data_IF_364824210808
#
_entry.id   IF_364824210808
#
_cell.length_a   1.000
_cell.length_b   1.000
_cell.length_c   1.000
_cell.angle_alpha   90.00
_cell.angle_beta   90.00
_cell.angle_gamma   90.00
#
_symmetry.space_group_name_H-M   'P 1'
#
loop_
_entity.id
_entity.type
_entity.pdbx_description
1 polymer ?
#
# COMPACT_ATOMS: atom_id res chain seq x y z
N UNK A 1 -24.10 50.64 30.89
CA UNK A 1 -23.53 49.37 30.81
C UNK A 1 -24.04 48.47 30.95
N UNK A 2 -24.26 46.92 30.27
CA UNK A 2 -23.13 46.78 29.30
C UNK A 2 -23.32 45.19 28.59
N UNK A 3 -22.89 45.30 27.39
CA UNK A 3 -23.46 43.53 26.73
C UNK A 3 -22.80 42.69 27.38
N UNK A 4 -23.42 41.23 27.31
CA UNK A 4 -23.01 40.58 27.08
C UNK A 4 -23.70 39.16 26.04
N UNK A 5 -22.65 38.99 25.29
CA UNK A 5 -23.39 37.97 23.75
C UNK A 5 -22.94 36.54 24.34
N UNK A 6 -23.58 35.53 24.33
CA UNK A 6 -23.35 34.53 24.79
C UNK A 6 -24.03 33.43 23.22
N UNK A 7 -23.37 33.53 22.04
CA UNK A 7 -23.66 32.75 20.87
C UNK A 7 -23.23 31.03 21.50
N UNK A 8 -24.59 30.59 21.01
CA UNK A 8 -24.68 29.04 20.79
C UNK A 8 -24.51 28.80 18.93
N UNK A 9 -22.99 28.81 18.74
CA UNK A 9 -22.02 27.99 17.75
C UNK A 9 -21.58 26.71 18.09
N UNK A 10 -21.90 25.90 16.62
CA UNK A 10 -21.87 24.67 16.10
C UNK A 10 -21.92 23.56 17.00
N UNK A 11 -22.34 22.34 16.38
CA UNK A 11 -21.72 21.31 15.21
C UNK A 11 -22.70 20.85 14.63
N UNK A 12 -23.14 21.36 13.09
CA UNK A 12 -21.82 20.45 11.81
C UNK A 12 -22.47 19.08 12.01
N UNK A 13 -22.90 18.83 10.96
CA UNK A 13 -23.28 18.15 10.39
C UNK A 13 -22.35 16.60 10.72
N UNK A 14 -22.61 15.66 11.03
CA UNK A 14 -21.55 14.61 11.54
C UNK A 14 -22.04 13.98 9.92
N UNK A 15 -21.63 14.42 8.49
CA UNK A 15 -21.91 12.87 7.52
C UNK A 15 -21.37 11.89 8.02
N UNK A 16 -21.96 10.89 8.72
CA UNK A 16 -21.81 9.65 9.08
C UNK A 16 -20.57 8.93 7.87
N UNK A 17 -19.36 8.97 7.90
CA UNK A 17 -18.61 8.25 7.16
C UNK A 17 -18.96 6.80 8.26
N UNK A 18 -19.07 5.89 6.93
CA UNK A 18 -19.57 4.46 7.62
C UNK A 18 -18.03 4.35 7.76
N UNK A 19 -16.92 4.39 8.81
CA UNK A 19 -15.95 3.80 9.10
C UNK A 19 -15.84 2.46 8.71
N UNK A 20 -14.94 1.45 8.40
CA UNK A 20 -15.14 0.04 8.77
C UNK A 20 -14.37 -0.23 9.96
N UNK A 21 -14.97 -0.76 11.11
CA UNK A 21 -14.73 -0.98 12.32
C UNK A 21 -13.85 -1.53 12.83
N UNK A 22 -12.54 -1.83 12.02
CA UNK A 22 -11.46 -2.09 11.64
C UNK A 22 -10.23 -1.46 11.32
N UNK A 23 -9.21 -0.73 12.24
CA UNK A 23 -8.29 -0.20 11.95
C UNK A 23 -7.29 -1.22 12.54
N UNK A 24 -6.10 -1.49 10.81
CA UNK A 24 -5.35 -2.83 11.24
C UNK A 24 -3.93 -2.08 12.03
N UNK A 25 -3.46 -0.69 11.98
CA UNK A 25 -2.98 -0.05 12.92
C UNK A 25 -1.39 -0.87 12.92
N UNK A 26 -0.73 -0.98 11.88
CA UNK A 26 0.56 -0.99 11.22
C UNK A 26 1.21 0.20 11.79
N UNK A 27 2.55 -0.30 12.46
CA UNK A 27 3.26 1.05 12.67
C UNK A 27 4.51 0.46 12.19
N UNK A 28 5.10 0.65 11.07
CA UNK A 28 7.02 0.39 10.21
C UNK A 28 7.56 1.56 11.05
N UNK A 29 7.05 2.71 11.05
CA UNK A 29 8.20 3.97 11.68
C UNK A 29 8.64 3.93 12.86
N UNK A 30 8.10 2.95 14.34
CA UNK A 30 8.33 2.51 15.28
C UNK A 30 9.76 1.57 15.25
N UNK A 31 10.20 1.31 13.88
CA UNK A 31 11.19 0.01 14.51
C UNK A 31 12.59 1.16 13.45
N UNK A 32 13.93 0.76 14.15
CA UNK A 32 15.08 1.28 13.57
C UNK A 32 15.71 0.66 12.64
N UNK A 33 15.12 0.90 11.62
CA UNK A 33 15.26 0.07 10.26
C UNK A 33 16.88 0.55 9.56
N UNK A 34 17.39 -0.29 9.38
CA UNK A 34 18.59 -0.49 8.69
C UNK A 34 18.38 -0.51 6.93
N UNK A 35 19.46 0.45 5.99
CA UNK A 35 18.88 -0.17 4.90
C UNK A 35 18.77 -1.07 4.05
N UNK A 36 19.26 -2.22 4.48
CA UNK A 36 19.27 -3.79 4.56
C UNK A 36 18.00 -4.26 4.98
N UNK A 37 17.56 -4.08 6.19
CA UNK A 37 16.34 -4.24 6.53
C UNK A 37 14.80 -3.82 5.20
N UNK A 38 14.99 -2.42 4.97
CA UNK A 38 14.08 -1.89 4.05
C UNK A 38 14.56 -2.64 2.61
N UNK A 39 15.40 -3.06 1.83
CA UNK A 39 15.57 -3.45 0.99
C UNK A 39 15.35 -5.20 0.80
N UNK A 40 15.14 -5.60 2.06
CA UNK A 40 14.45 -7.32 2.11
C UNK A 40 13.00 -6.57 2.38
N UNK A 41 12.50 -5.72 2.96
CA UNK A 41 11.01 -5.68 3.17
C UNK A 41 10.34 -5.07 1.87
N UNK A 42 10.74 -4.29 1.24
CA UNK A 42 10.70 -3.85 -0.39
C UNK A 42 10.64 -5.29 -1.18
N UNK A 43 11.99 -6.47 -1.28
CA UNK A 43 11.58 -7.61 -2.18
C UNK A 43 10.89 -8.72 -1.38
N UNK A 44 10.55 -8.48 -0.60
CA UNK A 44 9.18 -9.12 0.02
C UNK A 44 8.03 -8.65 -0.33
N UNK A 45 7.34 -7.56 -0.21
CA UNK A 45 6.61 -6.62 -0.76
C UNK A 45 6.17 -6.97 -2.79
N UNK A 46 6.64 -6.58 -3.49
CA UNK A 46 7.09 -7.48 -4.36
C UNK A 46 7.33 -8.43 -4.73
N UNK A 47 7.37 -9.09 -4.04
CA UNK A 47 7.24 -11.01 -4.10
C UNK A 47 5.58 -11.50 -3.74
N UNK A 48 5.47 -10.80 -2.44
CA UNK A 48 3.86 -10.87 -2.08
C UNK A 48 2.67 -10.31 -3.14
N UNK A 49 3.14 -9.23 -4.28
CA UNK A 49 2.18 -8.50 -5.72
C UNK A 49 2.19 -9.43 -6.41
N UNK A 50 3.35 -10.24 -6.47
CA UNK A 50 3.50 -10.94 -7.90
C UNK A 50 3.58 -12.30 -7.45
N UNK A 51 3.86 -12.96 -6.90
CA UNK A 51 4.02 -14.05 -6.52
C UNK A 51 5.34 -14.88 -7.30
N UNK A 52 6.30 -14.22 -7.84
CA UNK A 52 7.26 -14.29 -8.70
C UNK A 52 9.01 -14.54 -7.86
N UNK A 53 9.32 -15.80 -8.44
CA UNK A 53 11.04 -15.94 -7.83
C UNK A 53 12.19 -14.79 -8.43
N UNK A 54 11.72 -14.01 -9.12
CA UNK A 54 12.73 -13.16 -9.63
C UNK A 54 13.46 -11.67 -9.09
N UNK A 55 12.97 -11.53 -7.75
CA UNK A 55 13.42 -10.53 -7.30
C UNK A 55 14.84 -10.12 -6.70
N UNK A 56 15.45 -11.31 -7.00
CA UNK A 56 17.23 -11.22 -6.97
C UNK A 56 17.70 -10.33 -7.81
N UNK A 57 17.16 -10.60 -9.04
CA UNK A 57 17.62 -9.75 -10.00
C UNK A 57 16.91 -8.12 -10.38
N UNK A 58 15.86 -7.59 -9.19
CA UNK A 58 15.55 -6.77 -9.13
C UNK A 58 16.17 -5.66 -7.95
N UNK A 59 16.65 -6.51 -6.36
CA UNK A 59 17.91 -5.90 -6.06
C UNK A 59 18.87 -6.17 -6.40
N UNK A 60 19.25 -6.58 -7.81
CA UNK A 60 20.85 -6.47 -8.68
C UNK A 60 20.80 -5.08 -9.58
N UNK A 61 19.64 -4.71 -10.23
CA UNK A 61 19.61 -3.71 -10.70
C UNK A 61 18.70 -2.07 -10.43
N UNK A 62 17.57 -2.45 -9.34
CA UNK A 62 17.03 -1.51 -9.23
C UNK A 62 17.70 -0.30 -7.88
N UNK A 63 17.36 1.28 -8.23
CA UNK A 63 17.99 2.03 -7.63
C UNK A 63 16.99 2.83 -6.94
N UNK A 64 17.95 3.32 -5.77
CA UNK A 64 16.72 4.02 -4.56
C UNK A 64 15.52 3.31 -4.22
N UNK A 65 15.67 2.11 -4.20
CA UNK A 65 14.47 1.12 -3.77
C UNK A 65 14.07 1.05 -2.22
N UNK A 66 15.00 1.84 -1.81
CA UNK A 66 14.81 2.38 0.10
C UNK A 66 13.84 3.06 0.04
N UNK A 67 14.00 3.98 -1.21
CA UNK A 67 13.20 5.34 -1.09
C UNK A 67 11.61 4.89 -1.93
N UNK A 68 11.59 3.63 -2.52
CA UNK A 68 10.52 3.29 -3.16
C UNK A 68 9.71 2.27 -1.42
N UNK A 69 10.80 1.71 -1.15
CA UNK A 69 10.27 1.24 0.53
C UNK A 69 9.58 1.90 1.27
N UNK A 70 9.78 3.11 1.37
CA UNK A 70 9.65 3.58 2.70
C UNK A 70 8.43 4.75 2.03
N UNK A 71 7.93 5.23 0.74
CA UNK A 71 7.09 5.62 0.73
C UNK A 71 5.86 4.58 0.00
N UNK A 72 6.45 3.08 -0.50
CA UNK A 72 5.12 2.45 -0.63
C UNK A 72 5.00 1.68 0.74
N UNK A 73 5.48 1.46 1.82
CA UNK A 73 5.32 1.15 2.88
C UNK A 73 4.31 2.61 3.85
N UNK A 74 4.50 3.24 3.98
CA UNK A 74 3.75 4.24 4.11
C UNK A 74 2.30 4.64 4.04
N UNK A 75 2.69 4.43 2.74
CA UNK A 75 0.94 4.21 1.70
C UNK A 75 0.35 3.23 2.45
N UNK A 76 1.01 1.59 2.31
CA UNK A 76 0.34 0.83 3.07
C UNK A 76 0.03 0.73 4.64
N UNK A 77 0.69 1.79 5.35
CA UNK A 77 0.53 2.14 7.26
C UNK A 77 -0.99 2.62 6.67
N UNK A 78 -0.91 3.94 6.23
CA UNK A 78 -2.44 4.80 5.64
C UNK A 78 -3.50 3.94 5.29
N UNK A 79 -3.23 2.89 4.12
CA UNK A 79 -4.24 2.03 3.17
C UNK A 79 -4.90 1.00 5.04
N UNK A 80 -4.26 0.38 5.26
CA UNK A 80 -4.00 -0.37 6.52
C UNK A 80 -5.19 0.21 7.57
N UNK A 81 -5.45 1.81 7.95
CA UNK A 81 -6.37 2.27 8.84
C UNK A 81 -7.46 1.86 8.17
N UNK A 82 -7.87 1.26 6.94
CA UNK A 82 -9.23 1.46 6.43
C UNK A 82 -10.02 2.62 6.35
N UNK A 83 -9.80 3.37 6.87
CA UNK A 83 -10.44 4.80 7.04
C UNK A 83 -10.32 5.28 5.54
N UNK A 84 -11.81 6.26 5.30
CA UNK A 84 -11.81 6.68 3.58
C UNK A 84 -10.20 8.01 3.31
N UNK A 85 -10.16 8.57 4.31
CA UNK A 85 -9.45 10.04 3.48
C UNK A 85 -7.79 9.36 3.97
N UNK A 86 -7.25 8.38 5.10
CA UNK A 86 -5.91 7.76 4.99
C UNK A 86 -6.11 6.68 3.63
N UNK A 87 -6.96 6.00 3.89
CA UNK A 87 -7.01 4.93 2.17
C UNK A 87 -6.56 5.84 1.06
N UNK A 88 -7.29 7.17 1.00
CA UNK A 88 -7.07 8.29 0.09
C UNK A 88 -5.78 8.65 -0.24
N UNK A 89 -5.05 9.18 1.13
CA UNK A 89 -3.54 9.42 1.07
C UNK A 89 -2.35 8.53 0.76
N UNK A 90 -2.75 7.65 1.00
CA UNK A 90 -2.35 5.91 0.96
C UNK A 90 -2.19 6.01 -0.46
N UNK A 91 -3.68 5.50 -1.40
CA UNK A 91 -3.32 5.37 -2.27
C UNK A 91 -2.79 6.67 -3.63
N UNK A 92 -3.35 7.81 -3.01
CA UNK A 92 -2.14 9.21 -3.55
C UNK A 92 -1.01 9.02 -3.61
N UNK A 93 -0.60 8.28 -2.51
CA UNK A 93 0.96 8.09 -2.32
C UNK A 93 1.78 6.91 -3.37
N UNK A 94 0.83 5.80 -3.58
CA UNK A 94 1.25 4.46 -4.67
C UNK A 94 1.23 5.28 -5.56
N UNK A 95 0.27 6.38 -6.13
CA UNK A 95 0.14 6.97 -7.01
C UNK A 95 1.35 7.69 -7.35
N UNK A 96 1.78 8.54 -6.90
CA UNK A 96 3.22 9.01 -7.42
C UNK A 96 4.16 7.94 -7.01
N UNK A 97 4.82 7.30 -6.14
CA UNK A 97 5.40 5.52 -6.40
C UNK A 97 5.77 5.30 -7.65
N UNK A 98 4.11 5.17 -8.13
CA UNK A 98 4.13 4.21 -9.46
C UNK A 98 4.10 5.48 -10.42
N UNK A 99 4.38 6.80 -10.90
CA UNK A 99 4.88 7.79 -11.56
C UNK A 99 6.60 7.81 -11.56
N UNK A 100 7.11 7.54 -9.89
CA UNK A 100 8.84 7.26 -10.31
C UNK A 100 9.23 6.25 -10.28
N UNK A 101 8.33 5.13 -10.44
CA UNK A 101 8.65 3.81 -10.82
C UNK A 101 9.79 3.55 -11.81
N UNK A 102 9.86 4.31 -13.16
CA UNK A 102 10.46 4.14 -14.14
C UNK A 102 12.05 4.75 -13.54
N UNK A 103 12.39 5.39 -12.94
CA UNK A 103 13.25 5.85 -12.25
C UNK A 103 14.34 5.14 -11.54
N UNK A 104 13.67 4.56 -10.37
CA UNK A 104 14.11 3.06 -9.89
C UNK A 104 14.85 2.34 -10.82
N UNK A 105 14.06 2.18 -11.72
CA UNK A 105 13.93 0.79 -12.71
C UNK A 105 15.01 1.38 -14.20
N UNK A 106 15.41 2.16 -13.69
CA UNK A 106 16.39 2.77 -15.22
C UNK A 106 17.95 1.80 -15.45
N UNK A 107 18.16 0.96 -13.94
CA UNK A 107 19.48 0.17 -13.96
C UNK A 107 19.08 -1.15 -14.60
N UNK A 108 17.58 -1.52 -14.91
CA UNK A 108 17.21 -3.02 -15.05
C UNK A 108 17.26 -2.76 -16.67
N UNK A 109 18.57 -3.34 -17.32
CA UNK A 109 18.51 -3.55 -18.95
C UNK A 109 17.90 -5.43 -19.45
N UNK A 110 17.65 -5.72 -18.56
CA UNK A 110 17.11 -7.57 -18.73
C UNK A 110 15.59 -7.73 -19.43
N UNK A 111 15.96 -8.41 -20.44
CA UNK A 111 14.27 -8.35 -21.20
C UNK A 111 13.53 -9.05 -20.44
N UNK A 112 13.87 -9.90 -19.09
CA UNK A 112 12.68 -10.58 -18.42
C UNK A 112 12.23 -9.83 -17.29
N UNK A 113 13.23 -8.87 -17.05
CA UNK A 113 12.91 -8.00 -16.05
C UNK A 113 11.75 -6.83 -16.33
N UNK A 114 12.14 -6.43 -18.14
CA UNK A 114 11.29 -5.00 -18.20
C UNK A 114 9.85 -5.84 -18.35
N UNK A 115 9.78 -6.93 -18.70
CA UNK A 115 8.31 -7.81 -18.55
C UNK A 115 7.46 -7.69 -17.79
N UNK A 116 8.56 -8.09 -16.32
CA UNK A 116 7.74 -8.02 -14.97
C UNK A 116 7.91 -6.88 -14.58
N UNK A 117 8.62 -5.71 -14.91
CA UNK A 117 8.25 -4.39 -14.52
C UNK A 117 7.09 -3.47 -15.45
N UNK A 118 6.58 -4.04 -16.34
CA UNK A 118 6.07 -3.65 -17.29
C UNK A 118 4.44 -3.88 -16.93
N UNK A 119 4.32 -5.11 -16.44
CA UNK A 119 2.99 -6.07 -15.73
C UNK A 119 3.16 -5.38 -14.26
N UNK A 120 4.11 -5.08 -13.42
CA UNK A 120 3.55 -4.28 -12.43
C UNK A 120 3.69 -2.93 -12.23
N UNK A 121 4.03 -2.02 -13.38
CA UNK A 121 3.49 -0.14 -13.45
C UNK A 121 2.21 -0.85 -13.96
N UNK A 122 1.61 -1.60 -14.85
CA UNK A 122 0.28 -1.64 -15.30
C UNK A 122 -0.64 -2.28 -14.42
N UNK A 123 -0.53 -2.74 -14.07
CA UNK A 123 -1.19 -3.31 -12.15
C UNK A 123 -1.30 -1.85 -11.60
N UNK A 124 -0.27 -1.22 -11.29
CA UNK A 124 0.15 -0.08 -10.45
C UNK A 124 -0.74 1.17 -10.91
N UNK A 125 -0.85 1.48 -12.13
CA UNK A 125 -1.73 2.57 -13.00
C UNK A 125 -3.33 2.54 -11.93
N UNK A 126 -3.67 1.77 -11.50
CA UNK A 126 -5.26 1.53 -10.54
C UNK A 126 -4.84 2.65 -9.51
N UNK A 127 -4.17 3.18 -8.94
CA UNK A 127 -3.66 4.37 -8.09
C UNK A 127 -3.65 5.56 -8.48
N UNK A 128 -3.57 5.60 -9.70
CA UNK A 128 -3.71 7.01 -10.49
C UNK A 128 -5.20 7.17 -10.64
N UNK A 129 -5.92 6.53 -10.34
CA UNK A 129 -7.92 6.30 -10.02
C UNK A 129 -8.07 6.47 -8.71
N UNK A 130 -7.67 6.91 -8.39
CA UNK A 130 -8.13 7.26 -6.14
C UNK A 130 -9.68 7.15 -5.89
N UNK A 131 -10.44 8.24 -7.08
CA UNK A 131 -11.81 8.00 -6.74
C UNK A 131 -12.54 6.51 -7.16
N UNK A 132 -11.78 5.80 -8.08
CA UNK A 132 -12.45 5.00 -8.37
C UNK A 132 -12.12 3.85 -7.49
N UNK A 133 -10.50 4.02 -7.11
CA UNK A 133 -9.89 2.95 -6.82
C UNK A 133 -10.83 2.36 -4.72
N UNK A 134 -10.87 3.72 -4.09
CA UNK A 134 -11.18 3.46 -2.43
C UNK A 134 -12.40 3.04 -2.54
N UNK A 135 -13.56 2.89 -3.62
CA UNK A 135 -14.75 2.42 -3.29
C UNK A 135 -14.32 0.82 -3.38
N UNK A 136 -13.58 0.40 -4.31
CA UNK A 136 -13.44 -1.07 -4.75
C UNK A 136 -12.21 -1.58 -3.43
N UNK A 137 -11.33 -1.06 -2.62
CA UNK A 137 -10.95 -1.59 -1.59
C UNK A 137 -11.37 -1.60 -0.59
N UNK A 138 -12.64 -0.65 -0.33
CA UNK A 138 -13.50 -0.83 0.75
C UNK A 138 -14.34 -1.99 0.72
N UNK A 139 -14.63 -1.94 -0.61
CA UNK A 139 -15.42 -3.45 -0.94
C UNK A 139 -14.87 -4.68 -0.22
N UNK A 140 -13.35 -5.10 -1.11
CA UNK A 140 -12.53 -6.14 -0.63
C UNK A 140 -12.08 -6.25 0.51
N UNK A 141 -12.05 -5.42 1.32
CA UNK A 141 -11.75 -4.82 2.81
C UNK A 141 -12.65 -5.58 3.72
N UNK A 142 -13.98 -5.28 3.49
CA UNK A 142 -15.18 -6.09 4.06
C UNK A 142 -15.26 -7.53 3.49
N UNK A 143 -14.96 -8.02 2.40
CA UNK A 143 -15.14 -9.44 1.94
C UNK A 143 -14.30 -9.74 2.24
N UNK A 144 -12.76 -9.24 2.49
CA UNK A 144 -11.72 -10.38 2.69
C UNK A 144 -11.39 -10.12 3.94
N UNK A 145 -12.35 -9.60 5.10
CA UNK A 145 -12.11 -8.67 6.68
C UNK A 145 -11.21 -9.95 7.65
N UNK A 146 -11.77 -11.25 7.66
CA UNK A 146 -10.74 -12.25 7.82
C UNK A 146 -9.52 -12.48 7.69
N UNK A 147 -9.18 -12.31 6.45
CA UNK A 147 -7.74 -12.68 6.05
C UNK A 147 -6.68 -11.74 6.09
N UNK A 148 -7.40 -10.23 6.20
CA UNK A 148 -6.49 -9.03 6.26
C UNK A 148 -6.28 -8.93 7.75
N UNK A 149 -7.27 -9.46 8.77
CA UNK A 149 -7.00 -9.46 10.10
C UNK A 149 -6.03 -10.21 10.75
N UNK A 150 -5.95 -11.65 9.93
CA UNK A 150 -4.81 -12.42 10.30
C UNK A 150 -3.81 -11.92 9.55
N UNK A 151 -3.35 -11.55 8.71
CA UNK A 151 -1.99 -11.50 7.87
C UNK A 151 -1.78 -9.61 8.45
N UNK A 152 -2.73 -9.07 9.09
CA UNK A 152 -2.22 -7.94 9.93
C UNK A 152 -1.49 -8.53 11.37
N UNK A 153 -2.36 -9.76 11.69
CA UNK A 153 -1.09 -10.55 12.91
C UNK A 153 -0.19 -11.05 12.60
N UNK A 154 -0.26 -11.54 11.57
CA UNK A 154 1.12 -12.06 11.11
C UNK A 154 2.30 -11.02 10.41
N UNK A 155 1.90 -10.34 9.95
CA UNK A 155 3.25 -9.23 9.55
C UNK A 155 3.21 -8.27 10.97
N UNK A 156 2.97 -8.34 11.95
CA UNK A 156 3.13 -7.51 13.39
C UNK A 156 4.30 -8.64 13.90
N UNK A 157 3.67 -9.96 13.90
CA UNK A 157 4.69 -10.89 14.18
C UNK A 157 5.67 -10.82 13.82
N UNK A 158 6.49 -11.27 12.02
CA UNK A 158 7.20 -11.19 11.07
C UNK A 158 7.81 -9.98 11.58
N UNK A 159 7.41 -8.85 12.17
CA UNK A 159 8.32 -7.13 12.51
C UNK A 159 8.53 -7.29 13.57
N UNK A 160 7.98 -7.75 14.62
CA UNK A 160 8.72 -8.24 15.77
C UNK A 160 10.04 -9.29 15.89
N UNK A 161 9.93 -9.75 15.06
CA UNK A 161 11.07 -10.85 14.98
C UNK A 161 11.73 -10.82 13.92
N UNK A 162 11.93 -9.86 13.42
CA UNK A 162 13.24 -9.12 12.24
C UNK A 162 13.03 -9.75 11.36
N UNK A 163 11.81 -10.40 10.64
CA UNK A 163 11.66 -10.96 9.67
C UNK A 163 10.86 -10.59 8.21
N UNK A 164 11.64 -9.33 8.20
CA UNK A 164 12.01 -8.26 7.03
C UNK A 164 11.45 -8.64 5.58
N UNK A 165 11.44 -10.22 4.71
CA UNK A 165 11.34 -10.07 3.92
C UNK A 165 9.64 -10.85 4.03
N UNK A 166 9.71 -11.13 5.10
CA UNK A 166 8.14 -12.09 5.62
C UNK A 166 7.10 -11.07 5.57
N UNK A 167 7.36 -10.16 6.42
CA UNK A 167 6.91 -8.76 6.74
C UNK A 167 6.41 -8.61 5.31
N UNK A 168 7.23 -7.75 4.43
CA UNK A 168 6.82 -7.30 3.12
C UNK A 168 5.99 -8.30 2.37
N UNK A 169 6.37 -9.44 2.09
CA UNK A 169 5.42 -10.61 1.39
C UNK A 169 4.01 -10.36 2.24
N UNK A 170 3.77 -10.63 3.25
CA UNK A 170 2.33 -10.36 3.79
C UNK A 170 1.47 -8.91 3.35
N UNK A 171 2.43 -7.83 3.34
CA UNK A 171 1.93 -6.76 3.06
C UNK A 171 1.71 -6.60 1.66
N UNK A 172 2.57 -7.32 0.57
CA UNK A 172 2.33 -7.32 -0.46
C UNK A 172 0.66 -8.14 -0.83
N UNK A 173 0.76 -8.86 -0.53
CA UNK A 173 -0.75 -10.03 -0.83
C UNK A 173 -1.50 -9.24 0.11
N UNK A 174 -1.48 -8.68 0.99
CA UNK A 174 -2.33 -7.76 1.83
C UNK A 174 -2.70 -6.35 0.19
N UNK A 175 -1.98 -5.67 0.03
CA UNK A 175 -2.19 -5.26 -1.39
C UNK A 175 -3.33 -5.42 -2.14
N UNK A 176 -3.02 -6.88 -2.64
CA UNK A 176 -3.36 -7.49 -3.98
C UNK A 176 -4.90 -7.43 -3.51
N UNK A 177 -4.99 -8.05 -2.67
CA UNK A 177 -6.84 -8.46 -1.50
C UNK A 177 -7.11 -6.90 -1.76
N UNK A 178 -6.69 -6.50 -1.10
CA UNK A 178 -7.13 -4.57 -0.92
C UNK A 178 -8.05 -3.96 -2.34
N UNK A 179 -6.75 -3.89 -3.26
CA UNK A 179 -7.04 -3.02 -4.90
C UNK A 179 -7.18 -4.29 -6.18
N UNK A 180 -7.21 -5.42 -5.81
CA UNK A 180 -7.22 -6.88 -6.66
C UNK A 180 -6.13 -7.01 -7.48
N UNK A 181 -5.99 -8.47 -8.09
CA UNK A 181 -5.15 -8.99 -8.60
C UNK A 181 -4.95 -8.15 -10.01
N UNK A 182 -3.82 -8.46 -10.69
CA UNK A 182 -3.24 -7.78 -11.94
C UNK A 182 -4.16 -8.71 -12.82
N UNK A 183 -5.11 -9.32 -12.70
CA UNK A 183 -5.88 -10.35 -14.13
C UNK A 183 -7.22 -9.95 -13.71
N UNK A 184 -8.02 -9.09 -12.58
CA UNK A 184 -8.43 -8.17 -12.75
C UNK A 184 -8.70 -6.65 -12.90
N UNK A 185 -7.39 -6.43 -13.11
CA UNK A 185 -7.71 -4.59 -13.22
C UNK A 185 -7.63 -4.78 -15.07
N UNK A 186 -6.87 -5.69 -15.70
CA UNK A 186 -6.90 -6.16 -16.82
C UNK A 186 -8.52 -6.39 -17.40
N UNK A 187 -8.99 -7.10 -16.79
CA UNK A 187 -10.91 -7.19 -17.65
C UNK A 187 -11.15 -6.10 -17.10
N UNK A 188 -11.36 -4.68 -16.19
CA UNK A 188 -11.82 -3.66 -15.95
C UNK A 188 -11.63 -2.89 -16.88
N UNK A 189 -10.08 -2.81 -17.58
CA UNK A 189 -10.10 -1.84 -18.69
C UNK A 189 -10.41 -1.96 -19.89
N UNK A 190 -11.14 -3.27 -20.21
CA UNK A 190 -11.75 -3.50 -21.92
C UNK A 190 -13.51 -3.21 -21.60
N UNK A 191 -13.99 -2.59 -20.19
CA UNK A 191 -15.32 -1.86 -20.78
C UNK A 191 -15.51 -0.22 -20.73
#
# INVERSE_FOLDING_TARGET
KTSFFGSIAMLGVVSAEQTLPVDLGIDFTSNDFTIVDYTHLTAGLLYGIFEKNNLTELEECGQDLDLFAMDAISALEEIATLKPLHMAAGAKALANTVESFPEYMNGCDNDNMHAQLAELNEWARVFLHPKALIPTMKENAKQHILALTRDVAKLKSDLSQNKWFAAGDVAGQMLVILVGSEQSAVEAAHW
#
